data_IF_349029893840
#
_entry.id   IF_349029893840
#
_cell.length_a   1.000
_cell.length_b   1.000
_cell.length_c   1.000
_cell.angle_alpha   90.00
_cell.angle_beta   90.00
_cell.angle_gamma   90.00
#
_symmetry.space_group_name_H-M   'P 1'
#
loop_
_entity.id
_entity.type
_entity.pdbx_description
1 polymer ?
#
# COMPACT_ATOMS: atom_id res chain seq x y z
N UNK A 1 -10.27 1.26 30.22
CA UNK A 1 -8.97 1.91 29.10
C UNK A 1 -9.77 2.53 28.01
N UNK A 2 -8.93 4.01 28.15
CA UNK A 2 -9.41 4.95 27.13
C UNK A 2 -8.83 4.70 25.82
N UNK A 3 -9.35 4.09 24.71
CA UNK A 3 -8.69 3.79 23.67
C UNK A 3 -8.66 4.64 22.38
N UNK A 4 -9.08 5.72 23.11
CA UNK A 4 -8.74 7.13 22.18
C UNK A 4 -7.44 7.20 21.26
N UNK A 5 -5.96 7.50 21.93
CA UNK A 5 -4.87 7.83 21.27
C UNK A 5 -4.78 6.38 20.55
N UNK A 6 -4.95 5.24 20.34
CA UNK A 6 -4.67 4.36 19.62
C UNK A 6 -5.76 4.72 18.41
N UNK A 7 -7.21 4.61 18.82
CA UNK A 7 -7.79 5.09 17.44
C UNK A 7 -7.32 6.46 16.36
N UNK A 8 -6.68 7.45 16.72
CA UNK A 8 -5.98 8.29 16.19
C UNK A 8 -4.79 7.67 15.61
N UNK A 9 -4.31 7.24 16.27
CA UNK A 9 -2.83 6.52 15.57
C UNK A 9 -3.00 5.69 14.58
N UNK A 10 -4.70 5.10 14.43
CA UNK A 10 -5.03 4.22 13.57
C UNK A 10 -5.58 5.03 12.68
N UNK A 11 -5.92 5.77 12.96
CA UNK A 11 -6.64 7.03 12.11
C UNK A 11 -5.18 7.44 10.77
N UNK A 12 -4.47 7.89 11.81
CA UNK A 12 -2.87 8.44 11.09
C UNK A 12 -2.65 7.78 10.01
N UNK A 13 -2.31 6.38 10.85
CA UNK A 13 -1.70 5.32 9.64
C UNK A 13 -2.81 4.97 8.66
N UNK A 14 -3.94 5.19 9.06
CA UNK A 14 -4.94 4.87 7.82
C UNK A 14 -5.15 5.93 6.65
N UNK A 15 -4.78 6.91 7.09
CA UNK A 15 -4.71 7.93 5.85
C UNK A 15 -3.64 8.47 5.51
N UNK A 16 -2.56 8.21 6.34
CA UNK A 16 -1.24 7.97 5.65
C UNK A 16 -0.88 7.31 4.07
N UNK A 17 -1.33 5.98 4.66
CA UNK A 17 -1.30 4.76 3.69
C UNK A 17 -2.42 5.21 2.54
N UNK A 18 -3.70 5.16 3.32
CA UNK A 18 -5.01 5.62 1.89
C UNK A 18 -4.52 6.69 0.98
N UNK A 19 -3.93 7.66 1.19
CA UNK A 19 -3.29 8.80 0.55
C UNK A 19 -2.65 8.44 -0.70
N UNK A 20 -1.05 7.78 0.09
CA UNK A 20 -0.17 7.23 -0.85
C UNK A 20 -0.33 6.07 -1.70
N UNK A 21 -2.27 5.49 -1.78
CA UNK A 21 -2.99 4.36 -2.34
C UNK A 21 -3.01 5.24 -3.27
N UNK A 22 -4.36 5.91 -3.06
CA UNK A 22 -5.01 6.63 -4.08
C UNK A 22 -4.51 7.30 -4.86
N UNK A 23 -2.62 8.07 -4.30
CA UNK A 23 -1.82 8.43 -5.51
C UNK A 23 -1.26 7.35 -6.43
N UNK A 24 -1.23 6.33 -5.80
CA UNK A 24 -0.73 4.91 -6.52
C UNK A 24 -1.80 4.74 -7.64
N UNK A 25 -2.80 4.76 -7.91
CA UNK A 25 -3.91 4.40 -8.72
C UNK A 25 -3.53 5.66 -9.90
N UNK A 26 -2.95 6.67 -9.67
CA UNK A 26 -2.39 7.30 -11.19
C UNK A 26 -1.47 7.14 -11.59
N UNK A 27 -0.35 5.99 -11.28
CA UNK A 27 0.56 5.84 -11.37
C UNK A 27 0.85 4.20 -12.24
N UNK A 28 -0.07 3.49 -11.36
CA UNK A 28 -0.09 2.17 -11.94
C UNK A 28 0.66 1.00 -11.51
N UNK A 29 1.11 -0.20 -11.80
CA UNK A 29 1.93 -0.93 -11.02
C UNK A 29 2.78 -1.43 -9.89
N UNK A 30 3.85 -2.04 -9.52
CA UNK A 30 4.28 -2.56 -8.35
C UNK A 30 5.16 -1.60 -7.94
N UNK A 31 5.67 -0.60 -8.85
CA UNK A 31 6.86 0.43 -7.95
C UNK A 31 5.84 1.72 -7.29
N UNK A 32 4.60 2.05 -7.86
CA UNK A 32 3.62 2.83 -7.22
C UNK A 32 3.15 2.36 -5.52
N UNK A 33 2.67 1.04 -6.21
CA UNK A 33 2.76 0.30 -4.59
C UNK A 33 3.85 -0.06 -3.57
N UNK A 34 4.39 0.17 -4.07
CA UNK A 34 5.96 0.10 -3.55
C UNK A 34 6.32 1.52 -2.66
N UNK A 35 5.64 2.23 -3.46
CA UNK A 35 6.12 3.57 -2.83
C UNK A 35 5.28 4.40 -1.52
N UNK A 36 3.83 3.46 -1.82
CA UNK A 36 2.27 3.70 -1.13
C UNK A 36 2.99 3.01 0.16
N UNK A 37 2.94 1.75 0.25
CA UNK A 37 3.38 0.76 1.08
C UNK A 37 4.79 1.25 1.75
N UNK A 38 5.76 1.68 1.99
CA UNK A 38 6.73 2.49 2.16
C UNK A 38 6.70 3.58 2.80
N UNK A 39 5.66 4.45 2.14
CA UNK A 39 4.79 5.97 3.26
C UNK A 39 4.23 5.50 4.18
N UNK A 40 3.28 3.70 4.18
CA UNK A 40 2.43 3.57 4.99
C UNK A 40 3.51 2.91 6.39
N UNK A 41 4.22 2.13 5.91
CA UNK A 41 5.19 2.05 7.25
C UNK A 41 6.07 2.65 7.76
N UNK A 42 6.66 3.94 7.28
CA UNK A 42 7.41 4.94 7.37
C UNK A 42 6.10 5.62 8.82
N UNK A 43 4.90 5.69 8.45
CA UNK A 43 4.03 6.40 9.08
C UNK A 43 3.82 5.67 10.42
N UNK A 44 3.88 4.39 10.57
CA UNK A 44 3.52 3.57 11.44
C UNK A 44 4.91 3.95 12.71
N UNK A 45 6.10 3.75 12.20
CA UNK A 45 7.32 3.96 12.87
C UNK A 45 7.01 4.97 13.76
N UNK A 46 6.76 6.10 12.86
CA UNK A 46 6.76 7.83 13.17
C UNK A 46 5.96 7.60 14.49
N UNK A 47 4.70 6.92 14.54
CA UNK A 47 3.36 6.77 15.39
C UNK A 47 3.96 6.06 16.71
N UNK A 48 4.73 4.90 16.72
CA UNK A 48 5.01 4.30 17.27
C UNK A 48 6.16 5.34 18.66
N UNK A 49 6.68 6.57 18.34
CA UNK A 49 7.63 7.14 19.20
C UNK A 49 8.78 6.18 20.16
N UNK A 50 9.34 5.24 19.34
CA UNK A 50 10.19 4.46 19.33
C UNK A 50 11.52 4.61 18.59
N UNK A 51 12.51 4.85 19.96
CA UNK A 51 13.96 5.48 18.94
C UNK A 51 14.71 3.95 18.59
N UNK A 52 14.37 2.76 18.64
CA UNK A 52 14.70 1.77 18.58
C UNK A 52 14.47 1.32 17.03
N UNK A 53 13.04 1.78 17.05
CA UNK A 53 12.55 1.84 15.24
C UNK A 53 13.13 2.98 14.76
N UNK A 54 13.39 3.83 15.38
CA UNK A 54 13.83 5.03 14.48
C UNK A 54 15.49 4.69 13.85
N UNK A 55 15.74 3.82 14.46
CA UNK A 55 17.23 3.46 14.20
C UNK A 55 17.13 2.23 12.51
N UNK A 56 16.10 1.82 12.48
CA UNK A 56 15.84 0.94 11.41
C UNK A 56 14.60 1.52 10.66
N UNK A 57 14.27 3.06 10.05
CA UNK A 57 13.31 3.71 9.89
C UNK A 57 13.24 3.10 8.27
N UNK A 58 14.40 3.33 8.02
CA UNK A 58 14.47 3.11 6.00
C UNK A 58 14.42 1.67 5.78
N UNK A 59 15.00 0.53 6.74
CA UNK A 59 15.03 -0.21 6.11
C UNK A 59 13.43 -1.12 6.42
N UNK A 60 12.70 -0.79 6.85
CA UNK A 60 11.47 -0.55 7.74
C UNK A 60 10.51 -0.15 6.67
N UNK A 61 11.04 0.77 5.83
CA UNK A 61 10.27 1.51 4.92
C UNK A 61 10.33 0.59 3.45
N UNK A 62 11.76 0.35 3.60
CA UNK A 62 12.09 -0.90 2.16
C UNK A 62 11.01 -1.63 2.19
N UNK A 63 11.13 -2.55 3.49
CA UNK A 63 10.71 -3.76 3.83
C UNK A 63 8.94 -3.78 3.50
N UNK A 64 8.46 -2.62 3.84
CA UNK A 64 7.24 -2.45 3.89
C UNK A 64 6.79 -2.05 2.02
N UNK A 65 7.70 -1.28 1.40
CA UNK A 65 7.44 -0.95 0.20
C UNK A 65 7.51 -2.48 -0.61
N UNK A 66 8.90 -2.89 -0.10
CA UNK A 66 8.94 -3.86 -0.97
C UNK A 66 7.62 -5.01 -1.29
N UNK A 67 7.21 -5.36 -0.05
CA UNK A 67 5.71 -6.50 0.53
C UNK A 67 4.91 -5.84 -0.03
N UNK A 68 4.51 -4.69 -0.18
CA UNK A 68 3.24 -4.30 -1.21
C UNK A 68 3.44 -4.01 -1.83
N UNK A 69 4.24 -3.74 -2.89
CA UNK A 69 4.67 -3.84 -4.29
C UNK A 69 5.04 -4.58 -4.97
N UNK A 70 4.80 -6.10 -4.39
CA UNK A 70 5.16 -7.62 -5.15
C UNK A 70 3.35 -7.64 -5.14
N UNK A 71 2.15 -7.20 -4.30
CA UNK A 71 1.57 -7.08 -4.25
C UNK A 71 0.80 -6.88 -5.84
N UNK A 72 1.86 -5.64 -6.69
CA UNK A 72 1.24 -4.63 -7.52
C UNK A 72 1.25 -5.68 -8.88
N UNK A 73 2.22 -7.11 -8.73
CA UNK A 73 1.79 -7.72 -9.87
C UNK A 73 0.62 -8.40 -10.52
N UNK A 74 -0.43 -8.65 -9.46
CA UNK A 74 -1.59 -8.70 -9.46
C UNK A 74 -2.95 -8.34 -10.12
N UNK A 75 -3.03 -8.89 -11.19
CA UNK A 75 -4.14 -7.80 -11.81
C UNK A 75 -5.59 -8.23 -11.56
N UNK A 76 -6.66 -7.10 -11.29
CA UNK A 76 -7.43 -6.97 -10.94
C UNK A 76 -8.79 -6.13 -11.47
N UNK A 77 -8.55 -5.28 -12.61
CA UNK A 77 -9.05 -5.00 -12.92
C UNK A 77 -10.82 -5.73 -13.94
N UNK A 78 -10.24 -7.13 -14.69
CA UNK A 78 -11.45 -7.76 -14.69
C UNK A 78 -12.65 -7.87 -13.71
N UNK A 79 -11.72 -8.62 -12.24
CA UNK A 79 -12.42 -8.34 -10.91
C UNK A 79 -13.24 -7.53 -10.55
N UNK A 80 -12.68 -6.27 -10.64
CA UNK A 80 -13.76 -5.03 -10.27
C UNK A 80 -14.98 -4.92 -11.06
N UNK A 81 -14.46 -5.63 -12.39
CA UNK A 81 -15.73 -5.63 -13.74
C UNK A 81 -17.18 -6.71 -12.68
N UNK A 82 -16.46 -7.50 -12.25
CA UNK A 82 -17.44 -8.95 -11.70
C UNK A 82 -18.07 -8.28 -10.37
N UNK A 83 -18.01 -7.54 -10.35
CA UNK A 83 -18.84 -6.41 -8.70
C UNK A 83 -19.49 -5.79 -9.19
N UNK A 84 -19.60 -5.20 -10.77
CA UNK A 84 -20.24 -4.37 -11.59
C UNK A 84 -21.26 -4.94 -12.52
N UNK A 85 -21.43 -6.46 -12.16
CA UNK A 85 -23.01 -7.32 -12.68
C UNK A 85 -24.18 -7.35 -11.92
N UNK A 86 -25.16 -8.09 -12.51
CA UNK A 86 -26.44 -7.93 -11.62
C UNK A 86 -26.43 -9.49 -10.71
N UNK A 87 -25.83 -10.50 -11.44
CA UNK A 87 -26.50 -11.58 -10.69
C UNK A 87 -25.47 -12.06 -9.39
N UNK A 88 -26.27 -12.51 -8.30
CA UNK A 88 -25.54 -12.53 -6.78
C UNK A 88 -24.30 -13.27 -7.07
N UNK A 89 -24.16 -14.15 -7.58
CA UNK A 89 -22.64 -15.45 -7.67
C UNK A 89 -21.45 -14.66 -7.90
N UNK A 90 -22.27 -13.57 -9.03
CA UNK A 90 -21.05 -13.11 -10.24
C UNK A 90 -20.36 -12.14 -9.26
N UNK A 91 -21.16 -10.95 -8.91
CA UNK A 91 -21.03 -9.85 -7.58
C UNK A 91 -20.16 -10.10 -6.44
N UNK A 92 -20.85 -11.32 -5.87
CA UNK A 92 -20.52 -11.85 -4.45
C UNK A 92 -18.72 -12.71 -5.12
N UNK A 93 -18.66 -13.27 -5.91
CA UNK A 93 -17.30 -13.56 -6.37
C UNK A 93 -16.30 -12.33 -6.76
N UNK A 94 -16.69 -11.70 -7.07
CA UNK A 94 -16.03 -10.30 -7.36
C UNK A 94 -15.27 -9.50 -6.18
N UNK A 95 -16.41 -9.40 -5.09
CA UNK A 95 -16.00 -8.90 -4.00
C UNK A 95 -15.24 -9.76 -2.88
N UNK A 96 -15.08 -11.45 -3.12
CA UNK A 96 -14.52 -12.62 -2.71
C UNK A 96 -13.00 -12.20 -3.18
N UNK A 97 -13.44 -12.19 -4.23
CA UNK A 97 -11.77 -12.31 -5.03
C UNK A 97 -10.65 -10.53 -4.58
N UNK A 98 -11.52 -9.67 -5.00
CA UNK A 98 -10.86 -8.48 -4.51
C UNK A 98 -10.73 -8.30 -3.08
N UNK A 99 -11.16 -9.20 -2.22
CA UNK A 99 -10.89 -9.06 -0.21
C UNK A 99 -9.40 -10.20 -0.46
N UNK A 100 -9.46 -11.03 -1.22
CA UNK A 100 -8.49 -12.13 -1.27
C UNK A 100 -7.11 -11.31 -1.93
N UNK A 101 -7.57 -10.60 -2.91
CA UNK A 101 -6.07 -9.86 -3.44
C UNK A 101 -5.58 -9.19 -2.65
N UNK A 102 -6.77 -7.53 -2.14
CA UNK A 102 -6.54 -6.94 -1.36
C UNK A 102 -5.76 -7.79 0.19
N UNK A 103 -6.36 -8.83 0.79
CA UNK A 103 -5.72 -9.63 1.47
C UNK A 103 -4.16 -9.69 1.42
N UNK A 104 -3.86 -10.57 -0.04
CA UNK A 104 -2.21 -10.40 -0.41
C UNK A 104 -1.52 -9.47 -0.51
N UNK A 105 -1.82 -8.33 -0.41
CA UNK A 105 -0.84 -6.72 -0.96
C UNK A 105 -0.79 -6.88 0.98
N UNK A 106 -2.18 -7.05 1.54
CA UNK A 106 -1.30 -6.50 3.21
C UNK A 106 -0.52 -7.87 3.94
N UNK A 107 -0.73 -8.74 3.74
CA UNK A 107 -0.30 -10.21 4.11
C UNK A 107 1.32 -10.27 3.85
N UNK A 108 1.41 -9.88 2.49
CA UNK A 108 3.09 -9.93 2.21
C UNK A 108 3.21 -8.26 2.61
N UNK A 109 3.02 -7.13 2.86
CA UNK A 109 3.66 -5.81 2.84
C UNK A 109 3.26 -5.95 4.07
N UNK A 110 2.66 -6.21 5.24
CA UNK A 110 2.67 -6.37 6.58
C UNK A 110 3.41 -7.68 7.08
N UNK A 111 3.74 -8.55 6.65
CA UNK A 111 4.62 -9.84 7.49
C UNK A 111 6.20 -8.93 6.85
N UNK A 112 6.64 -8.93 5.58
CA UNK A 112 7.85 -8.18 5.28
C UNK A 112 8.62 -6.97 6.16
N UNK A 113 7.27 -6.12 6.40
CA UNK A 113 7.64 -5.30 7.55
C UNK A 113 7.53 -5.38 9.35
N UNK A 114 6.74 -6.65 9.27
CA UNK A 114 6.72 -7.50 10.56
C UNK A 114 7.83 -7.81 11.11
N UNK A 115 8.25 -8.91 9.86
CA UNK A 115 9.62 -9.49 10.12
C UNK A 115 10.92 -8.64 10.48
N UNK A 116 10.72 -7.39 9.38
CA UNK A 116 11.71 -6.39 9.69
C UNK A 116 11.93 -6.10 11.15
N UNK A 117 10.30 -5.67 11.83
CA UNK A 117 10.26 -5.29 13.26
C UNK A 117 10.59 -5.97 14.73
N UNK A 118 10.72 -7.09 14.17
CA UNK A 118 11.03 -8.25 15.03
C UNK A 118 12.79 -9.09 15.16
N UNK A 119 13.28 -8.21 13.99
CA UNK A 119 14.55 -8.80 13.88
C UNK A 119 15.38 -8.21 14.54
N UNK A 120 16.34 -9.08 15.26
CA UNK A 120 16.92 -8.60 16.01
C UNK A 120 18.70 -9.12 16.55
N UNK A 121 19.46 -8.87 16.76
CA UNK A 121 21.07 -9.21 16.76
C UNK A 121 20.54 -11.03 17.38
N UNK A 122 19.50 -11.30 18.49
CA UNK A 122 19.49 -11.95 18.81
C UNK A 122 18.84 -13.48 17.73
N UNK A 123 17.62 -12.40 17.32
CA UNK A 123 16.57 -13.16 16.35
C UNK A 123 16.85 -12.52 15.15
N UNK A 124 18.06 -12.67 14.28
CA UNK A 124 17.89 -12.17 12.52
C UNK A 124 16.90 -13.17 11.69
N UNK A 125 16.53 -12.22 11.01
CA UNK A 125 15.85 -12.44 10.00
C UNK A 125 17.05 -13.09 8.82
N UNK A 126 16.60 -14.55 8.24
CA UNK A 126 17.61 -15.03 7.65
C UNK A 126 17.25 -14.41 5.63
N UNK A 127 17.24 -13.09 5.83
CA UNK A 127 16.81 -12.90 4.27
C UNK A 127 16.80 -13.71 3.02
N UNK A 128 18.23 -13.97 2.63
CA UNK A 128 18.33 -14.95 1.59
C UNK A 128 17.46 -16.13 1.64
N UNK A 129 17.43 -16.94 2.76
CA UNK A 129 16.35 -17.91 2.75
C UNK A 129 14.88 -17.66 2.65
N UNK A 130 14.65 -16.86 3.37
CA UNK A 130 13.08 -16.88 3.58
C UNK A 130 12.82 -16.23 1.82
N UNK A 131 13.86 -14.71 0.94
CA UNK A 131 13.42 -14.27 0.00
C UNK A 131 13.11 -15.97 -1.06
N UNK A 132 14.35 -17.03 -1.06
CA UNK A 132 14.64 -18.28 -2.01
C UNK A 132 13.05 -19.00 -1.23
N UNK A 133 12.92 -19.05 -0.20
CA UNK A 133 11.53 -19.79 -0.18
C UNK A 133 10.53 -19.31 -0.60
N UNK A 134 10.18 -17.82 -0.79
CA UNK A 134 9.07 -17.39 -0.99
C UNK A 134 8.91 -16.89 -2.75
N UNK A 135 10.04 -17.03 -3.00
CA UNK A 135 10.35 -17.46 -4.66
C UNK A 135 9.98 -18.88 -5.15
N UNK A 136 10.43 -19.60 -4.31
CA UNK A 136 9.81 -20.89 -4.53
C UNK A 136 8.49 -21.48 -4.51
N UNK A 137 7.93 -21.00 -3.60
CA UNK A 137 6.38 -21.16 -3.02
C UNK A 137 5.52 -20.51 -4.14
N UNK A 138 6.13 -19.28 -5.07
CA UNK A 138 5.37 -18.70 -5.87
C UNK A 138 5.33 -19.45 -6.80
N UNK A 139 6.25 -19.91 -7.39
CA UNK A 139 6.69 -20.87 -8.66
C UNK A 139 5.64 -22.21 -8.38
N UNK A 140 6.05 -23.05 -7.24
CA UNK A 140 5.08 -24.02 -7.02
C UNK A 140 3.24 -23.93 -7.03
N UNK A 141 3.09 -22.84 -6.32
CA UNK A 141 1.34 -22.40 -6.39
C UNK A 141 1.08 -21.74 -7.93
N UNK A 142 1.88 -21.05 -8.26
CA UNK A 142 1.75 -20.90 -9.92
C UNK A 142 1.99 -22.10 -10.82
N UNK A 143 2.56 -22.84 -11.03
CA UNK A 143 1.78 -23.97 -11.53
C UNK A 143 1.08 -24.60 -11.04
N UNK A 144 1.04 -24.94 -9.95
CA UNK A 144 -0.61 -26.41 -9.54
C UNK A 144 -1.37 -25.81 -9.67
N UNK A 145 -2.00 -24.44 -9.23
CA UNK A 145 -2.79 -23.61 -9.22
C UNK A 145 -3.63 -23.44 -10.42
N UNK A 146 -2.72 -22.52 -11.19
CA UNK A 146 -2.91 -22.34 -12.80
C UNK A 146 -2.53 -23.01 -14.20
N UNK A 147 -1.45 -23.44 -14.23
CA UNK A 147 -0.78 -24.65 -15.17
C UNK A 147 -1.72 -26.08 -14.77
N UNK A 148 -1.56 -26.05 -14.00
CA UNK A 148 -2.15 -28.00 -13.83
C UNK A 148 -3.59 -28.25 -13.27
N UNK A 149 -4.41 -27.17 -12.91
CA UNK A 149 -5.79 -26.93 -12.39
C UNK A 149 -6.54 -26.14 -13.12
N UNK A 150 -5.84 -25.10 -13.98
CA UNK A 150 -6.42 -24.16 -14.54
C UNK A 150 -7.90 -23.54 -13.60
N UNK A 151 -7.41 -23.32 -12.42
CA UNK A 151 -8.28 -22.48 -11.44
C UNK A 151 -8.09 -20.68 -11.69
N UNK A 152 -8.16 -20.17 -12.69
CA UNK A 152 -8.24 -18.65 -13.29
C UNK A 152 -9.46 -17.86 -12.23
N UNK A 153 -8.38 -17.15 -11.92
CA UNK A 153 -9.57 -15.91 -11.31
C UNK A 153 -9.93 -14.56 -12.31
N UNK A 154 -8.62 -14.32 -12.94
CA UNK A 154 -8.53 -12.85 -13.62
C UNK A 154 -8.56 -13.25 -15.59
N UNK A 155 -8.98 -14.10 -15.84
CA UNK A 155 -8.64 -14.86 -17.11
C UNK A 155 -9.56 -13.51 -18.65
N UNK A 156 -8.61 -13.19 -19.20
CA UNK A 156 -7.49 -13.99 -19.96
C UNK A 156 -5.79 -12.96 -19.14
N UNK A 157 -5.81 -12.09 -17.91
CA UNK A 157 -5.01 -11.84 -17.82
C UNK A 157 -4.35 -12.33 -16.76
N UNK A 158 -2.98 -12.15 -16.25
CA UNK A 158 -2.35 -12.32 -15.26
C UNK A 158 -2.71 -12.88 -14.45
N UNK A 159 -2.59 -14.48 -13.91
CA UNK A 159 -3.36 -15.06 -12.57
C UNK A 159 -2.08 -14.66 -11.26
N UNK A 160 -1.20 -14.09 -11.33
CA UNK A 160 -0.16 -13.65 -10.50
C UNK A 160 -0.73 -13.87 -9.08
N UNK A 161 -2.34 -13.64 -8.95
CA UNK A 161 -2.21 -13.87 -7.67
C UNK A 161 -1.93 -15.27 -7.34
N UNK A 162 -1.90 -16.83 -7.59
CA UNK A 162 -1.61 -17.47 -7.59
C UNK A 162 -0.02 -18.19 -6.98
N UNK A 163 0.90 -17.03 -7.45
CA UNK A 163 2.14 -16.89 -6.95
C UNK A 163 1.92 -15.65 -5.73
N UNK A 164 1.55 -14.96 -5.53
CA UNK A 164 0.99 -14.45 -4.58
C UNK A 164 0.48 -14.71 -3.06
N UNK A 165 -0.33 -15.77 -3.53
CA UNK A 165 -0.49 -17.00 -2.02
C UNK A 165 0.18 -17.74 -2.40
N UNK A 166 1.48 -18.16 -2.87
CA UNK A 166 2.53 -18.94 -2.79
C UNK A 166 3.82 -18.18 -1.88
N UNK A 167 4.14 -17.25 -2.06
CA UNK A 167 4.81 -16.50 -1.05
C UNK A 167 4.58 -15.94 0.09
N UNK A 168 2.96 -15.71 0.19
CA UNK A 168 2.50 -15.60 1.73
C UNK A 168 2.57 -17.08 2.62
N UNK A 169 2.13 -17.87 1.82
CA UNK A 169 2.53 -19.37 2.99
C UNK A 169 3.75 -19.66 2.82
N UNK A 170 4.73 -19.34 2.29
CA UNK A 170 6.42 -19.78 2.13
C UNK A 170 6.20 -18.40 3.60
N UNK A 171 5.86 -17.15 3.40
CA UNK A 171 6.26 -16.17 4.38
C UNK A 171 5.84 -16.76 5.64
N UNK A 172 4.43 -17.02 5.84
CA UNK A 172 3.86 -17.71 6.96
C UNK A 172 4.61 -18.51 8.03
N UNK A 173 5.17 -19.48 6.89
CA UNK A 173 6.19 -21.16 6.99
C UNK A 173 7.44 -20.57 7.49
N UNK A 174 7.84 -19.71 7.51
CA UNK A 174 9.31 -18.90 7.76
C UNK A 174 8.93 -18.23 9.08
N UNK A 175 7.41 -17.31 9.28
CA UNK A 175 7.47 -16.74 10.52
C UNK A 175 7.30 -17.72 11.78
N UNK A 176 6.17 -18.86 11.49
CA UNK A 176 6.15 -19.86 12.22
C UNK A 176 6.89 -20.52 12.96
N UNK A 177 7.88 -21.30 11.76
CA UNK A 177 9.55 -22.15 12.59
C UNK A 177 10.02 -21.21 13.35
N UNK A 178 10.27 -19.83 12.73
CA UNK A 178 11.01 -18.85 13.44
C UNK A 178 10.35 -18.35 14.71
N UNK A 179 8.80 -18.74 14.65
CA UNK A 179 8.41 -18.66 16.41
C UNK A 179 7.76 -16.92 16.33
N UNK A 180 7.88 -16.08 15.06
CA UNK A 180 7.48 -14.87 14.87
C UNK A 180 5.91 -14.12 15.09
N UNK A 181 5.68 -14.34 16.23
CA UNK A 181 4.07 -14.12 16.38
C UNK A 181 4.02 -13.08 16.25
N UNK A 182 4.66 -11.98 16.73
CA UNK A 182 4.14 -10.32 16.48
C UNK A 182 4.30 -10.73 15.18
N UNK A 183 5.07 -10.88 14.34
CA UNK A 183 4.98 -10.90 12.68
C UNK A 183 3.81 -11.02 11.89
N UNK A 184 3.46 -12.52 12.31
CA UNK A 184 2.03 -13.18 11.88
C UNK A 184 0.61 -12.32 12.27
N UNK A 185 0.80 -12.03 13.64
CA UNK A 185 -0.57 -10.89 14.13
C UNK A 185 -0.31 -9.86 13.30
N UNK A 186 0.73 -8.99 12.48
CA UNK A 186 1.09 -7.28 11.89
C UNK A 186 0.60 -8.01 10.24
N UNK A 187 0.64 -8.97 10.19
CA UNK A 187 0.67 -9.82 8.44
C UNK A 187 -0.77 -9.43 8.26
N UNK A 188 -1.43 -10.57 9.62
CA UNK A 188 -3.01 -10.60 9.09
C UNK A 188 -3.61 -10.06 9.47
N UNK A 189 -3.49 -8.98 10.17
CA UNK A 189 -4.65 -7.55 10.44
C UNK A 189 -3.86 -6.34 9.33
N UNK A 190 -3.54 -6.37 8.51
CA UNK A 190 -2.76 -5.67 7.22
C UNK A 190 -3.54 -6.25 6.42
N UNK A 191 -3.58 -7.35 6.19
CA UNK A 191 -3.91 -8.85 4.76
C UNK A 191 -5.74 -8.51 5.25
N UNK A 192 -6.51 -8.37 6.45
CA UNK A 192 -7.65 -8.25 6.69
C UNK A 192 -8.16 -6.76 6.13
N UNK A 193 -7.16 -5.70 6.97
CA UNK A 193 -7.33 -4.41 5.77
C UNK A 193 -7.48 -4.23 5.17
N UNK A 194 -6.40 -4.96 4.46
CA UNK A 194 -5.94 -4.80 2.49
C UNK A 194 -7.12 -4.97 2.00
N UNK A 195 -7.58 -6.32 2.11
CA UNK A 195 -8.73 -7.29 1.85
C UNK A 195 -9.90 -6.82 1.90
N UNK A 196 -10.55 -5.98 3.12
CA UNK A 196 -11.91 -5.47 3.14
C UNK A 196 -11.54 -3.95 2.54
N UNK A 197 -10.38 -3.27 2.70
CA UNK A 197 -10.73 -2.11 1.99
C UNK A 197 -10.63 -1.92 0.56
N UNK A 198 -10.09 -3.41 -0.20
CA UNK A 198 -10.36 -3.53 -1.30
C UNK A 198 -11.61 -3.66 -1.75
N UNK A 199 -12.11 -5.14 -1.09
CA UNK A 199 -13.87 -5.38 -1.94
C UNK A 199 -14.58 -4.07 -1.42
N UNK A 200 -14.83 -4.02 -0.02
CA UNK A 200 -15.74 -2.35 0.39
C UNK A 200 -15.32 -1.15 -0.50
N UNK A 201 -14.15 -0.81 -0.89
CA UNK A 201 -13.71 0.65 -1.43
C UNK A 201 -14.29 0.02 -3.25
N UNK A 202 -14.66 -1.00 -3.75
CA UNK A 202 -15.21 -1.77 -5.06
C UNK A 202 -16.23 -1.10 -4.77
N UNK A 203 -17.29 -1.54 -3.67
CA UNK A 203 -18.64 -1.58 -3.93
C UNK A 203 -18.73 -0.19 -3.84
N UNK A 204 -17.99 0.75 -2.81
CA UNK A 204 -18.29 2.28 -3.09
C UNK A 204 -17.99 3.26 -4.39
N UNK A 205 -17.13 2.37 -5.15
CA UNK A 205 -17.30 2.33 -6.54
C UNK A 205 -18.48 1.79 -7.41
N UNK A 206 -18.83 1.06 -7.50
CA UNK A 206 -20.23 0.91 -8.15
C UNK A 206 -21.29 1.79 -7.51
N UNK A 207 -21.72 2.12 -6.07
CA UNK A 207 -22.28 2.69 -5.30
C UNK A 207 -22.06 3.97 -6.37
N UNK A 208 -21.04 5.08 -6.27
CA UNK A 208 -20.26 5.97 -7.12
C UNK A 208 -21.10 6.13 -8.15
N UNK A 209 -20.56 4.71 -8.85
CA UNK A 209 -21.41 5.24 -10.24
C UNK A 209 -22.50 5.47 -10.70
N UNK A 210 -23.30 4.69 -9.62
CA UNK A 210 -25.39 5.18 -9.75
C UNK A 210 -25.44 6.05 -8.72
N UNK A 211 -24.69 7.16 -8.34
CA UNK A 211 -25.03 7.86 -7.09
C UNK A 211 -25.32 9.76 -8.29
N UNK A 212 -24.68 9.53 -9.88
CA UNK A 212 -24.96 10.58 -10.29
C UNK A 212 -23.86 11.54 -10.09
N UNK A 213 -22.43 11.38 -8.55
CA UNK A 213 -22.35 12.24 -8.10
C UNK A 213 -20.72 12.42 -9.34
N UNK A 214 -20.15 13.57 -9.88
CA UNK A 214 -18.98 13.29 -10.55
C UNK A 214 -17.91 13.54 -9.54
N UNK A 215 -17.26 12.39 -9.15
CA UNK A 215 -16.33 12.33 -8.05
C UNK A 215 -15.39 10.61 -8.93
N UNK A 216 -14.28 11.27 -8.81
CA UNK A 216 -13.19 9.66 -9.29
C UNK A 216 -13.52 8.62 -8.27
N UNK A 217 -14.75 7.57 -8.16
CA UNK A 217 -14.55 6.61 -7.65
C UNK A 217 -13.85 5.15 -7.65
N UNK A 218 -12.64 5.29 -8.59
CA UNK A 218 -11.84 4.55 -9.22
C UNK A 218 -10.92 5.21 -7.89
N UNK A 219 -10.45 6.29 -7.59
CA UNK A 219 -9.92 7.19 -6.45
C UNK A 219 -10.13 6.90 -4.94
N UNK A 220 -11.73 6.75 -5.01
CA UNK A 220 -12.29 6.22 -3.45
C UNK A 220 -11.83 4.79 -2.86
N UNK A 221 -12.07 3.66 -3.89
CA UNK A 221 -11.82 2.52 -4.15
C UNK A 221 -10.08 2.06 -3.54
N UNK A 222 -9.19 2.87 -4.44
CA UNK A 222 -7.67 2.77 -4.23
C UNK A 222 -7.30 3.50 -2.59
N UNK A 223 -7.99 4.80 -2.10
CA UNK A 223 -8.16 5.19 -0.91
C UNK A 223 -8.66 3.83 -0.08
N UNK A 224 -9.38 3.33 -0.03
CA UNK A 224 -9.78 2.53 0.55
C UNK A 224 -9.26 1.43 1.09
N UNK A 225 -8.44 1.32 -0.06
CA UNK A 225 -7.21 -0.37 -0.16
C UNK A 225 -6.34 0.35 1.11
N UNK A 226 -5.81 1.08 0.87
CA UNK A 226 -4.54 2.19 1.51
C UNK A 226 -5.54 2.11 3.18
N UNK A 227 -6.18 3.18 2.98
CA UNK A 227 -7.02 3.34 4.50
C UNK A 227 -6.89 2.42 5.58
N UNK A 228 -7.85 0.64 4.69
CA UNK A 228 -7.81 -0.03 5.73
C UNK A 228 -6.64 -1.14 5.88
N UNK A 229 -6.08 -1.19 4.93
CA UNK A 229 -4.83 -1.47 5.14
C UNK A 229 -3.22 -1.10 6.26
N UNK A 230 -3.76 0.40 6.20
CA UNK A 230 -2.79 0.99 7.23
C UNK A 230 -3.41 0.79 8.21
N UNK A 231 -4.57 0.99 8.48
CA UNK A 231 -5.14 0.79 9.89
C UNK A 231 -4.66 -0.46 10.07
N UNK A 232 -5.73 -1.84 9.56
CA UNK A 232 -4.81 -3.06 9.66
C UNK A 232 -3.57 -3.49 10.43
N UNK A 233 -2.58 -3.10 9.42
CA UNK A 233 -1.33 -2.49 9.65
C UNK A 233 -0.66 -2.06 11.40
N UNK A 234 -1.68 -0.85 11.48
CA UNK A 234 -1.01 0.16 12.73
C UNK A 234 -1.43 -1.27 13.68
N UNK A 235 -3.06 -1.47 13.73
CA UNK A 235 -3.81 -2.35 14.55
C UNK A 235 -2.90 -3.39 15.07
N UNK A 236 -2.35 -4.43 14.07
CA UNK A 236 -1.45 -5.09 14.19
C UNK A 236 -0.28 -4.80 14.96
N UNK A 237 0.43 -3.85 14.58
CA UNK A 237 1.91 -3.38 15.12
C UNK A 237 1.73 -2.90 17.09
N UNK A 238 0.49 -1.96 16.96
CA UNK A 238 0.55 -1.78 18.47
C UNK A 238 -0.37 -2.23 19.75
N UNK A 239 -1.07 -3.78 18.72
CA UNK A 239 -1.45 -4.71 19.35
C UNK A 239 -0.40 -6.01 20.05
N UNK A 240 0.95 -5.82 19.19
CA UNK A 240 1.45 -7.09 19.64
C UNK A 240 2.85 -6.20 20.26
N UNK A 241 3.25 -7.17 20.90
CA UNK A 241 5.32 -7.05 21.37
C UNK A 241 6.00 -7.19 20.94
N UNK A 242 7.13 -5.94 21.08
CA UNK A 242 8.36 -6.19 20.27
C UNK A 242 9.84 -6.14 20.82
N UNK A 243 10.87 -6.83 20.61
CA UNK A 243 11.98 -7.01 21.70
C UNK A 243 12.08 -5.71 21.13
N UNK A 244 13.09 -4.78 22.41
CA UNK A 244 13.96 -4.02 22.27
C UNK A 244 14.75 -4.24 21.30
N UNK A 245 15.05 -3.15 20.52
CA UNK A 245 16.62 -3.14 19.50
C UNK A 245 17.45 -2.07 19.47
N UNK A 246 18.91 -1.71 18.86
CA UNK A 246 19.53 -1.07 18.96
C UNK A 246 19.05 0.40 18.52
N UNK A 247 19.02 1.42 19.17
CA UNK A 247 18.82 2.47 19.14
C UNK A 247 19.86 3.45 18.07
N UNK A 248 20.97 3.01 17.69
CA UNK A 248 21.64 3.69 16.45
C UNK A 248 21.82 2.70 15.50
N UNK A 249 21.94 2.77 14.35
CA UNK A 249 21.99 2.37 13.20
C UNK A 249 23.61 2.02 12.30
N UNK A 250 24.18 1.68 11.89
CA UNK A 250 25.72 1.75 11.18
C UNK A 250 25.73 2.43 9.90
N UNK A 251 25.84 3.65 9.65
CA UNK A 251 26.16 4.31 8.48
C UNK A 251 25.98 3.11 7.38
N UNK A 252 27.06 2.12 6.90
CA UNK A 252 26.63 1.51 5.77
C UNK A 252 25.43 1.00 5.41
N UNK A 253 24.73 0.90 6.34
CA UNK A 253 23.55 -0.03 6.30
C UNK A 253 22.22 1.18 5.80
N UNK A 254 22.64 2.89 5.93
CA UNK A 254 21.57 3.69 5.54
C UNK A 254 21.49 3.67 3.95
N UNK A 255 22.91 3.38 2.97
CA UNK A 255 23.00 3.74 1.85
C UNK A 255 21.89 3.09 0.71
N UNK A 256 21.70 1.78 1.04
CA UNK A 256 20.77 1.03 -0.21
C UNK A 256 19.28 1.45 -0.03
N UNK A 257 18.58 1.40 1.76
CA UNK A 257 17.77 2.08 1.77
C UNK A 257 17.63 3.27 1.59
N UNK A 258 17.86 4.18 1.18
CA UNK A 258 17.92 5.51 1.27
C UNK A 258 17.49 5.55 -0.54
N UNK A 259 18.82 4.91 -1.17
CA UNK A 259 18.65 5.16 -2.49
C UNK A 259 17.47 4.31 -3.00
N UNK A 260 17.22 3.51 -2.74
CA UNK A 260 16.34 2.64 -3.36
C UNK A 260 14.53 3.59 -3.03
N UNK A 261 14.73 3.99 -2.01
CA UNK A 261 13.47 4.64 -1.81
C UNK A 261 13.56 6.00 -2.25
N UNK A 262 14.79 6.83 -2.48
CA UNK A 262 14.38 8.18 -3.23
C UNK A 262 15.16 8.60 -4.39
N UNK A 263 15.63 7.44 -5.01
CA UNK A 263 15.90 7.53 -6.33
C UNK A 263 15.20 6.41 -7.26
N UNK A 264 15.42 4.95 -6.67
CA UNK A 264 15.00 4.10 -7.58
C UNK A 264 13.60 3.87 -7.81
N UNK A 265 12.74 3.69 -6.84
CA UNK A 265 11.86 3.65 -6.95
C UNK A 265 10.94 4.86 -7.64
N UNK A 266 11.21 5.68 -6.90
CA UNK A 266 10.68 7.47 -7.89
C UNK A 266 11.17 7.46 -9.23
N UNK A 267 11.86 7.08 -9.23
CA UNK A 267 12.86 7.26 -10.85
C UNK A 267 12.01 6.05 -12.00
N UNK A 268 11.82 5.02 -11.17
CA UNK A 268 11.25 3.95 -12.21
C UNK A 268 9.40 4.32 -11.87
N UNK A 269 8.97 5.27 -11.33
CA UNK A 269 8.01 5.81 -11.63
C UNK A 269 7.65 6.61 -12.38
N UNK A 270 8.54 7.50 -12.60
CA UNK A 270 8.79 8.49 -13.27
C UNK A 270 8.89 8.17 -15.00
N UNK A 271 9.84 7.10 -14.96
CA UNK A 271 10.11 6.10 -16.47
C UNK A 271 9.06 5.71 -16.64
N UNK A 272 8.29 4.64 -16.46
CA UNK A 272 7.13 4.20 -16.87
C UNK A 272 5.88 5.05 -16.72
N UNK A 273 5.64 6.40 -16.21
CA UNK A 273 4.16 6.67 -15.88
C UNK A 273 4.45 8.03 -16.32
N UNK A 274 5.43 8.62 -16.78
CA UNK A 274 5.35 10.16 -17.59
C UNK A 274 5.54 9.80 -19.16
N UNK A 275 4.62 8.83 -19.71
CA UNK A 275 4.78 8.87 -21.14
C UNK A 275 4.59 9.98 -22.07
N UNK A 276 5.00 10.32 -22.90
CA UNK A 276 4.64 11.55 -23.51
C UNK A 276 3.23 11.13 -24.42
N UNK A 277 2.75 10.20 -24.69
CA UNK A 277 1.33 9.94 -25.52
C UNK A 277 0.12 10.30 -24.62
N UNK A 278 0.39 9.17 -22.96
CA UNK A 278 -0.65 10.17 -21.97
C UNK A 278 -0.61 11.17 -21.80
N UNK A 279 0.32 11.82 -21.96
CA UNK A 279 0.00 12.99 -21.19
C UNK A 279 -0.64 13.79 -22.19
N UNK A 280 0.02 13.82 -23.66
CA UNK A 280 -0.70 14.64 -24.50
C UNK A 280 -1.96 14.23 -24.69
N UNK A 281 -2.54 13.28 -24.69
CA UNK A 281 -3.99 12.71 -24.59
C UNK A 281 -4.77 13.61 -23.59
N UNK A 282 -4.30 13.05 -22.14
CA UNK A 282 -4.64 13.91 -20.79
C UNK A 282 -5.20 15.39 -21.39
N UNK A 283 -3.93 16.26 -21.51
CA UNK A 283 -3.73 17.68 -21.72
C UNK A 283 -4.51 18.36 -22.70
N UNK A 284 -4.89 17.42 -24.14
CA UNK A 284 -5.88 17.78 -24.93
C UNK A 284 -7.69 17.43 -24.88
N UNK A 285 -7.49 16.50 -24.01
CA UNK A 285 -8.85 15.77 -23.23
C UNK A 285 -9.30 16.97 -22.30
N UNK A 286 -8.94 18.14 -22.08
CA UNK A 286 -9.78 18.85 -21.36
C UNK A 286 -9.25 20.43 -21.86
N UNK A 287 -8.23 20.36 -22.76
CA UNK A 287 -7.53 22.25 -23.57
C UNK A 287 -7.27 21.69 -24.81
N UNK A 288 -8.30 21.40 -26.16
CA UNK A 288 -7.89 20.64 -26.88
C UNK A 288 -6.63 22.13 -27.80
N UNK A 289 -7.11 23.45 -27.49
CA UNK A 289 -5.85 24.36 -27.91
C UNK A 289 -4.73 24.36 -27.55
N UNK A 290 -4.52 23.74 -26.49
CA UNK A 290 -3.03 23.99 -25.92
C UNK A 290 -1.72 23.51 -25.69
N UNK A 291 -0.91 23.87 -25.83
CA UNK A 291 0.78 23.58 -26.25
C UNK A 291 1.26 22.15 -25.51
N UNK A 292 0.41 20.72 -25.57
CA UNK A 292 0.52 19.72 -25.12
C UNK A 292 1.91 19.50 -25.14
N UNK A 293 2.62 19.13 -26.17
CA UNK A 293 3.87 18.98 -26.72
C UNK A 293 4.98 19.60 -25.47
N UNK A 294 4.65 20.96 -25.23
CA UNK A 294 5.21 22.14 -24.68
C UNK A 294 5.57 21.65 -23.14
N UNK A 295 3.85 21.60 -22.85
CA UNK A 295 3.66 21.16 -21.66
C UNK A 295 3.89 20.00 -20.66
N UNK A 296 4.32 19.03 -21.72
CA UNK A 296 4.23 17.41 -21.50
C UNK A 296 6.27 17.67 -21.61
N UNK A 297 6.95 18.47 -22.04
CA UNK A 297 8.41 18.72 -22.05
C UNK A 297 8.39 19.10 -20.73
N UNK A 298 8.27 19.92 -20.01
CA UNK A 298 8.32 20.75 -18.52
C UNK A 298 7.98 19.78 -17.83
N UNK A 299 6.85 19.43 -17.94
CA UNK A 299 6.20 18.26 -16.92
C UNK A 299 7.30 17.07 -16.90
N UNK A 300 8.12 16.71 -17.60
CA UNK A 300 9.21 15.52 -17.74
C UNK A 300 10.04 15.79 -16.79
N UNK A 301 10.31 16.71 -17.52
CA UNK A 301 11.61 17.81 -17.17
C UNK A 301 11.79 18.10 -15.08
N UNK A 302 10.68 18.54 -14.52
CA UNK A 302 9.96 19.03 -13.67
C UNK A 302 10.45 17.61 -12.56
N UNK A 303 9.24 16.94 -12.89
CA UNK A 303 9.39 15.48 -12.63
C UNK A 303 10.71 14.80 -12.04
N UNK A 304 11.21 14.93 -13.15
CA UNK A 304 13.00 14.09 -13.22
C UNK A 304 13.58 14.99 -12.12
N UNK A 305 13.98 16.29 -12.10
CA UNK A 305 14.56 17.45 -10.81
C UNK A 305 13.98 17.33 -9.77
N UNK A 306 13.09 16.54 -9.88
CA UNK A 306 12.20 16.94 -8.35
C UNK A 306 13.04 15.41 -7.44
N UNK A 307 12.90 14.01 -8.74
CA UNK A 307 13.70 13.43 -7.69
C UNK A 307 14.82 12.73 -7.91
N UNK A 308 16.08 13.41 -8.45
CA UNK A 308 17.00 13.68 -8.24
C UNK A 308 17.49 15.30 -7.21
N UNK A 309 16.30 16.33 -7.29
CA UNK A 309 16.94 17.07 -6.07
C UNK A 309 16.12 16.22 -4.49
N UNK A 310 15.13 15.35 -4.42
CA UNK A 310 15.12 14.85 -3.48
C UNK A 310 16.02 13.31 -2.61
N UNK A 311 16.54 13.19 -3.50
CA UNK A 311 17.22 11.88 -3.46
C UNK A 311 18.95 12.44 -2.86
N UNK A 312 19.54 13.52 -3.94
CA UNK A 312 20.85 14.44 -3.46
C UNK A 312 20.59 14.81 -2.23
N UNK A 313 19.50 15.52 -1.51
CA UNK A 313 18.79 16.21 -0.22
C UNK A 313 18.84 14.94 0.59
N UNK A 314 18.86 13.92 0.49
CA UNK A 314 18.35 12.67 1.17
C UNK A 314 19.52 12.11 1.97
N UNK A 315 20.12 11.70 0.25
CA UNK A 315 21.91 11.12 0.38
C UNK A 315 22.44 12.47 1.60
N UNK A 316 22.65 13.50 1.12
CA UNK A 316 23.42 14.04 1.66
C UNK A 316 22.84 14.48 3.47
N UNK A 317 22.20 14.82 3.50
CA UNK A 317 21.11 14.63 5.35
C UNK A 317 21.48 13.50 6.05
N UNK A 318 20.93 12.51 5.55
CA UNK A 318 20.94 11.20 6.22
C UNK A 318 22.45 10.20 6.21
N UNK A 319 23.49 10.63 5.12
CA UNK A 319 24.45 9.89 4.95
C UNK A 319 25.66 10.34 4.86
N UNK A 320 26.08 12.19 4.23
CA UNK A 320 26.75 12.76 4.05
C UNK A 320 27.07 13.17 5.49
N UNK A 321 26.14 14.06 5.46
CA UNK A 321 26.29 15.08 7.20
C UNK A 321 26.48 14.06 8.01
N UNK A 322 26.53 13.13 8.00
CA UNK A 322 26.45 12.33 9.57
C UNK A 322 27.62 11.60 9.10
N UNK A 323 29.13 11.83 10.15
CA UNK A 323 30.58 11.37 9.92
C UNK A 323 30.39 9.99 10.63
N UNK A 324 29.72 10.00 11.79
CA UNK A 324 30.22 8.66 12.40
C UNK A 324 29.76 7.30 12.18
N UNK A 325 30.54 6.23 12.68
CA UNK A 325 30.06 5.13 12.14
C UNK A 325 28.35 4.68 12.55
N UNK A 326 28.33 5.07 13.74
CA UNK A 326 26.33 4.67 14.07
C UNK A 326 25.81 6.11 14.41
N UNK A 327 24.80 6.07 13.89
CA UNK A 327 24.25 7.26 13.55
C UNK A 327 22.85 6.93 14.68
N UNK A 328 22.42 7.90 15.44
CA UNK A 328 20.98 8.12 15.89
C UNK A 328 20.12 9.09 15.07
N UNK A 329 18.83 8.36 14.40
CA UNK A 329 18.02 8.90 13.70
C UNK A 329 16.76 9.84 14.48
N UNK A 330 16.92 10.76 14.47
CA UNK A 330 15.65 11.56 15.37
C UNK A 330 14.39 11.50 14.63
N UNK A 331 13.22 11.50 15.50
CA UNK A 331 11.91 11.74 15.27
C UNK A 331 11.33 13.30 14.10
N UNK A 332 11.93 14.14 14.34
CA UNK A 332 11.69 15.61 13.37
C UNK A 332 12.37 15.37 11.94
N UNK A 333 13.99 14.57 11.92
CA UNK A 333 14.49 13.94 10.72
C UNK A 333 13.72 13.38 9.98
N UNK A 334 12.80 12.37 11.02
CA UNK A 334 12.31 11.28 9.76
C UNK A 334 11.02 11.98 9.68
N UNK A 335 10.46 13.10 10.36
CA UNK A 335 8.96 13.45 9.94
C UNK A 335 8.92 14.33 8.66
N UNK A 336 10.32 14.92 9.08
CA UNK A 336 10.48 16.01 7.70
C UNK A 336 10.75 14.86 6.00
N UNK A 337 11.22 13.86 6.27
CA UNK A 337 11.76 12.64 5.39
C UNK A 337 10.14 12.19 5.22
N UNK A 338 9.36 11.98 5.66
CA UNK A 338 7.95 11.23 5.56
C UNK A 338 7.01 12.34 5.19
N UNK A 339 6.79 13.59 5.29
CA UNK A 339 6.13 14.99 4.79
C UNK A 339 6.95 14.83 3.27
N UNK A 340 8.32 15.16 3.34
CA UNK A 340 8.93 15.37 1.64
C UNK A 340 8.18 14.08 0.70
N UNK A 341 8.22 13.03 1.57
CA UNK A 341 8.33 11.28 0.83
C UNK A 341 7.35 11.69 0.28
N UNK A 342 6.24 11.45 1.11
CA UNK A 342 4.66 11.71 0.60
C UNK A 342 4.52 13.11 -0.15
N UNK A 343 5.32 13.90 -0.12
CA UNK A 343 4.34 15.36 -0.66
C UNK A 343 4.97 15.36 -1.87
N UNK A 344 6.76 14.52 -2.18
CA UNK A 344 6.89 14.13 -3.71
C UNK A 344 5.96 13.25 -4.37
N UNK A 345 5.18 12.36 -4.06
CA UNK A 345 4.33 10.96 -4.49
C UNK A 345 3.22 11.91 -5.15
N UNK A 346 2.66 13.53 -4.31
CA UNK A 346 1.55 13.81 -4.28
C UNK A 346 1.72 15.25 -5.33
N UNK A 347 2.96 15.16 -5.80
CA UNK A 347 3.70 16.48 -6.53
C UNK A 347 3.43 15.95 -8.08
N UNK A 348 3.74 14.66 -8.08
CA UNK A 348 3.56 13.42 -8.58
C UNK A 348 2.52 13.20 -9.45
N UNK A 349 1.82 12.90 -8.28
CA UNK A 349 0.12 12.97 -9.03
C UNK A 349 -0.10 14.08 -9.55
N UNK A 350 -0.03 15.49 -9.36
CA UNK A 350 -0.31 16.58 -10.00
C UNK A 350 0.10 16.42 -11.10
N UNK A 351 1.37 16.58 -11.42
CA UNK A 351 1.92 16.39 -12.91
C UNK A 351 1.28 15.67 -13.94
N UNK A 352 1.49 14.05 -13.45
CA UNK A 352 1.04 13.26 -14.23
C UNK A 352 -0.65 13.19 -14.90
N UNK A 353 -1.47 14.09 -13.93
CA UNK A 353 -2.62 14.10 -14.32
C UNK A 353 -3.31 15.89 -14.78
N UNK A 354 -1.89 16.57 -15.13
CA UNK A 354 -2.09 17.59 -15.12
C UNK A 354 -3.37 18.70 -14.34
N UNK A 355 -3.46 17.85 -13.09
CA UNK A 355 -4.76 18.35 -12.38
C UNK A 355 -4.36 20.06 -12.28
N UNK A 356 -3.02 20.56 -11.90
CA UNK A 356 -2.69 21.85 -12.11
C UNK A 356 -3.12 22.74 -12.94
N UNK A 357 -3.69 22.39 -14.31
CA UNK A 357 -4.24 22.94 -15.08
C UNK A 357 -5.43 23.70 -15.15
N UNK A 358 -6.49 22.32 -14.59
CA UNK A 358 -7.67 22.47 -14.52
C UNK A 358 -8.19 21.76 -13.55
N UNK A 359 -9.49 21.89 -12.59
CA UNK A 359 -10.41 21.78 -11.57
C UNK A 359 -10.88 20.30 -11.71
N UNK A 360 -10.70 19.84 -13.36
CA UNK A 360 -11.89 18.69 -13.68
C UNK A 360 -11.22 17.27 -12.57
N UNK A 361 -10.47 17.16 -12.00
CA UNK A 361 -9.92 16.31 -10.82
C UNK A 361 -9.79 17.00 -9.04
N UNK A 362 -11.06 17.37 -8.98
CA UNK A 362 -10.92 17.94 -7.52
C UNK A 362 -10.86 17.45 -6.26
N UNK A 363 -10.38 15.96 -6.94
CA UNK A 363 -10.05 15.05 -5.87
C UNK A 363 -8.11 14.72 -5.49
N UNK A 364 -7.69 15.22 -6.39
CA UNK A 364 -6.25 15.22 -6.11
C UNK A 364 -5.95 16.35 -4.85
N UNK A 365 -6.84 17.60 -4.58
CA UNK A 365 -6.53 18.66 -3.89
C UNK A 365 -6.68 17.79 -2.89
N UNK A 366 -7.35 16.81 -2.32
CA UNK A 366 -7.63 16.32 -0.72
C UNK A 366 -6.48 15.39 -0.40
N UNK A 367 -5.66 15.26 -1.58
CA UNK A 367 -4.39 14.61 -0.89
C UNK A 367 -3.75 15.56 0.06
N UNK A 368 -3.37 17.09 -0.75
CA UNK A 368 -3.07 17.71 0.29
C UNK A 368 -3.61 18.53 1.52
N UNK A 369 -5.16 18.24 1.53
CA UNK A 369 -5.72 18.55 2.32
C UNK A 369 -5.79 17.60 3.60
N UNK A 370 -5.17 16.11 3.18
CA UNK A 370 -5.15 14.70 4.06
C UNK A 370 -3.73 15.24 4.61
N UNK A 371 -2.89 15.63 3.52
CA UNK A 371 -1.38 15.65 4.18
C UNK A 371 -1.49 16.96 5.35
N UNK A 372 -2.11 17.79 4.96
CA UNK A 372 -2.63 18.80 6.30
C UNK A 372 -2.81 18.44 7.80
N UNK A 373 -4.01 17.14 7.50
CA UNK A 373 -5.08 16.68 8.50
C UNK A 373 -3.61 15.70 9.29
N UNK A 374 -2.87 14.86 8.50
CA UNK A 374 -1.88 14.61 8.99
C UNK A 374 -0.45 14.90 9.77
N UNK A 375 -0.17 16.34 8.94
CA UNK A 375 0.74 17.01 10.10
C UNK A 375 0.25 17.91 10.89
N UNK A 376 -0.83 17.76 11.31
CA UNK A 376 -1.87 18.61 11.99
C UNK A 376 -1.70 17.72 13.34
N UNK A 377 -2.17 16.48 13.08
CA UNK A 377 -2.59 15.13 14.02
C UNK A 377 -1.28 14.55 14.33
N UNK A 378 -0.18 14.12 13.42
CA UNK A 378 0.99 13.38 13.52
C UNK A 378 1.95 13.52 15.48
N UNK A 379 1.68 14.84 15.48
CA UNK A 379 2.26 15.57 17.27
C UNK A 379 1.14 15.08 18.39
N UNK A 380 0.42 14.90 18.06
CA UNK A 380 -0.59 14.97 19.10
C UNK A 380 -1.23 13.93 20.30
N UNK A 381 -0.82 13.11 19.61
CA UNK A 381 -1.06 11.31 20.71
C UNK A 381 0.39 10.59 20.92
N UNK A 382 0.17 10.22 21.88
CA UNK A 382 1.04 9.37 22.04
C UNK A 382 0.56 7.42 21.87
N UNK A 383 2.03 6.94 21.35
CA UNK A 383 1.69 5.44 21.51
C UNK A 383 1.48 4.94 22.49
N UNK A 384 0.42 4.02 22.34
CA UNK A 384 0.09 3.06 23.24
C UNK A 384 -0.12 1.52 23.14
N UNK A 385 1.04 1.18 23.33
CA UNK A 385 0.85 -0.76 23.29
C UNK A 385 0.30 -1.61 23.96
N UNK A 386 -0.85 -2.74 23.21
CA UNK A 386 -1.04 -3.49 24.21
C UNK A 386 -1.42 -4.54 23.52
N UNK A 387 -0.55 -5.49 24.24
CA UNK A 387 -0.62 -7.08 24.51
C UNK A 387 -2.07 -7.86 24.28
N UNK A 388 -2.59 -8.51 22.72
CA UNK A 388 -3.74 -9.17 22.45
C UNK A 388 -3.15 -10.55 21.54
N UNK A 389 -2.01 -10.95 21.95
CA UNK A 389 -1.91 -12.34 21.92
C UNK A 389 -2.04 -12.85 20.64
N UNK A 390 -2.10 -14.63 19.99
CA UNK A 390 -2.60 -14.95 18.86
C UNK A 390 -4.28 -15.24 19.27
N UNK A 391 -5.20 -14.87 18.68
CA UNK A 391 -6.59 -15.52 19.04
C UNK A 391 -6.74 -15.94 17.84
N UNK A 392 -6.94 -16.79 16.91
CA UNK A 392 -7.32 -17.75 15.92
C UNK A 392 -8.56 -17.84 15.66
N UNK A 393 -8.95 -18.62 16.78
CA UNK A 393 -10.86 -18.16 16.92
C UNK A 393 -11.47 -17.43 16.38
N UNK A 394 -11.00 -15.99 17.15
CA UNK A 394 -11.65 -15.12 16.89
C UNK A 394 -11.38 -14.17 15.29
N UNK A 395 -10.59 -14.74 14.83
CA UNK A 395 -9.89 -13.76 13.99
C UNK A 395 -10.52 -14.78 12.44
N UNK A 396 -11.06 -16.32 12.58
CA UNK A 396 -11.88 -17.28 12.05
C UNK A 396 -13.59 -16.70 12.57
N UNK A 397 -13.68 -16.70 13.40
CA UNK A 397 -15.19 -15.81 13.62
C UNK A 397 -15.50 -14.32 13.11
N UNK A 398 -14.24 -13.67 12.89
CA UNK A 398 -14.60 -12.28 12.21
C UNK A 398 -14.20 -12.26 10.58
N UNK A 399 -13.71 -13.00 10.38
CA UNK A 399 -13.56 -13.35 8.81
C UNK A 399 -15.13 -13.74 8.27
N UNK A 400 -15.45 -15.01 9.08
CA UNK A 400 -17.00 -15.08 8.73
C UNK A 400 -18.15 -14.48 8.66
N UNK A 401 -18.07 -13.33 9.88
CA UNK A 401 -18.75 -12.02 9.98
C UNK A 401 -18.53 -11.34 8.54
N UNK A 402 -16.90 -11.07 7.74
CA UNK A 402 -17.03 -10.31 6.68
C UNK A 402 -17.20 -10.85 5.54
N UNK A 403 -17.17 -12.12 5.41
CA UNK A 403 -18.10 -12.62 3.97
C UNK A 403 -19.58 -12.50 4.58
N UNK A 404 -19.92 -12.73 5.16
CA UNK A 404 -21.98 -12.06 5.37
C UNK A 404 -21.88 -11.21 5.46
N UNK A 405 -20.82 -9.89 5.92
CA UNK A 405 -20.92 -8.58 5.50
C UNK A 405 -21.14 -8.13 4.14
N UNK A 406 -19.88 -8.99 3.31
CA UNK A 406 -20.09 -8.59 1.57
C UNK A 406 -20.94 -9.68 0.97
N UNK A 407 -21.76 -10.29 1.60
CA UNK A 407 -23.11 -11.25 1.13
C UNK A 407 -24.23 -10.24 1.20
N UNK A 408 -24.37 -9.40 2.30
CA UNK A 408 -25.58 -8.08 2.19
C UNK A 408 -24.96 -7.03 1.29
N UNK A 409 -23.55 -6.65 0.79
CA UNK A 409 -23.68 -5.71 -0.04
C UNK A 409 -23.49 -5.52 -1.58
N UNK A 410 -23.67 -7.35 -1.40
CA UNK A 410 -23.83 -7.68 -3.00
C UNK A 410 -25.13 -7.79 -3.18
N UNK A 411 -26.03 -8.04 -1.82
CA UNK A 411 -27.51 -7.87 -2.39
C UNK A 411 -28.14 -6.39 -2.42
N UNK A 412 -27.27 -5.39 -1.77
CA UNK A 412 -27.62 -4.33 -2.13
C UNK A 412 -27.19 -3.43 -3.19
N UNK A 413 -25.63 -4.22 -3.66
CA UNK A 413 -25.26 -3.43 -4.99
C UNK A 413 -26.47 -4.41 -5.99
N UNK A 414 -26.56 -5.20 -6.07
CA UNK A 414 -27.38 -5.65 -7.45
C UNK A 414 -29.09 -4.84 -7.58
N UNK A 415 -29.44 -4.97 -6.49
CA UNK A 415 -30.66 -4.17 -6.51
C UNK A 415 -30.63 -2.50 -6.80
N UNK A 416 -29.58 -1.88 -6.63
CA UNK A 416 -29.27 -0.42 -6.89
C UNK A 416 -29.17 0.08 -8.00
N UNK A 417 -28.99 -0.97 -9.16
CA UNK A 417 -28.82 -0.67 -10.64
C UNK A 417 -29.31 -1.63 -11.53
N UNK A 418 -29.32 -1.33 -13.48
CA UNK A 418 -29.29 -2.01 -13.88
C UNK A 418 -27.62 -2.20 -14.41
N UNK A 419 -27.78 -2.74 -15.86
CA UNK A 419 -26.15 -2.83 -16.55
C UNK A 419 -25.75 -1.83 -16.33
N UNK A 420 -24.30 -1.68 -16.06
CA UNK A 420 -22.93 -0.95 -15.93
C UNK A 420 -22.30 -1.04 -17.23
N UNK A 421 -21.44 0.21 -17.63
CA UNK A 421 -20.55 -0.25 -18.08
C UNK A 421 -19.12 -0.80 -17.40
N UNK A 422 -18.62 -1.90 -18.37
CA UNK A 422 -17.40 -2.17 -17.73
C UNK A 422 -17.48 -3.33 -16.84
N UNK A 423 -19.17 -3.56 -16.89
CA UNK A 423 -19.69 -5.51 -16.20
C UNK A 423 -18.80 -6.36 -17.05
N UNK A 424 -18.61 -7.53 -15.47
CA UNK A 424 -18.16 -8.63 -16.46
C UNK A 424 -18.73 -9.60 -15.72
N UNK A 425 -18.79 -10.92 -16.63
CA UNK A 425 -19.32 -12.14 -15.89
C UNK A 425 -18.36 -13.45 -15.70
N UNK A 426 -17.88 -13.83 -14.94
CA UNK A 426 -17.13 -14.88 -14.88
C UNK A 426 -17.78 -16.61 -15.25
N UNK A 427 -18.76 -16.84 -15.42
CA UNK A 427 -19.98 -17.85 -15.04
C UNK A 427 -20.48 -17.86 -16.45
N UNK A 428 -20.17 -17.82 -16.93
CA UNK A 428 -20.82 -18.09 -18.36
C UNK A 428 -20.97 -19.91 -18.97
#
# INVERSE_FOLDING_TARGET
MNNKPLLFNLLIAGMSLGTAWAIRGQFGHEQAAAWAGGIGGLAIVLLSRRTDWYAKAFQLTLASAAGWGIGGIISYGKVVGYARGLDFENVYYGFLMLLIIGGLFGLVGGGLFGLTLASSRQKPVKWAQLLTEMTTGAILFYYFLIEELGWLMTPPRSEAWAAGVGMTVALFWYMIRHKQHSAIRLAVFAGLGGGFGFAFGNFLQVMGSVSGIKFNFWNVMEYSIGFFGGLGMAYGTFTSEWEKSEETVSRKNLIAPIVILTLVLPFVVWDQSFETQRLVETIQSFSETADALGVVKYVKLLALLLVLAFSSFSLYWFYFKKRTEFIELQQKELQLFFFSYLGLSTIYSLLITCAFMSLYRIEQYLYIVNIAAIGFLINKFDSHFSQRGLNVSRWVVNFIFILAFFAILTAVAISTHGELKGANVRFE
#
